data_IF_969922860044
#
_entry.id   IF_969922860044
#
_cell.length_a   1.000
_cell.length_b   1.000
_cell.length_c   1.000
_cell.angle_alpha   90.00
_cell.angle_beta   90.00
_cell.angle_gamma   90.00
#
_symmetry.space_group_name_H-M   'P 1'
#
loop_
_entity.id
_entity.type
_entity.pdbx_description
1 polymer ?
#
# COMPACT_ATOMS: atom_id res chain seq x y z
N UNK A 1 -3.73 -7.40 21.78
CA UNK A 1 -4.23 -5.83 23.07
C UNK A 1 -2.74 -5.13 21.94
N UNK A 2 -3.34 -3.79 21.27
CA UNK A 2 -2.55 -2.84 20.38
C UNK A 2 -1.61 -2.39 21.36
N UNK A 3 -0.43 -2.29 21.20
CA UNK A 3 0.82 -1.49 22.04
C UNK A 3 -0.08 0.12 22.13
N UNK A 4 -0.30 0.38 23.43
CA UNK A 4 -0.83 2.09 23.27
C UNK A 4 0.26 3.38 23.23
N UNK A 5 1.34 2.87 22.39
CA UNK A 5 2.35 3.85 22.36
C UNK A 5 2.61 4.26 20.73
N UNK A 6 2.24 3.06 19.74
CA UNK A 6 2.10 4.08 18.05
C UNK A 6 1.78 4.73 18.26
N UNK A 7 2.36 6.06 17.79
CA UNK A 7 1.45 7.71 17.44
C UNK A 7 0.71 7.19 15.96
N UNK A 8 -0.42 7.47 16.29
CA UNK A 8 -1.14 7.03 15.12
C UNK A 8 -0.76 7.43 13.92
N UNK A 9 -0.60 6.48 12.66
CA UNK A 9 0.11 7.01 11.48
C UNK A 9 -0.44 8.14 10.79
N UNK A 10 0.44 9.14 10.88
CA UNK A 10 0.50 11.09 10.29
C UNK A 10 0.37 10.28 9.02
N UNK A 11 -0.66 10.57 7.96
CA UNK A 11 -1.08 10.59 6.44
C UNK A 11 0.07 11.40 6.34
N UNK A 12 0.93 10.60 5.34
CA UNK A 12 1.92 11.06 4.30
C UNK A 12 3.76 10.76 4.99
N UNK A 13 3.96 10.11 6.09
CA UNK A 13 4.79 9.66 7.18
C UNK A 13 5.24 8.17 6.46
N UNK A 14 6.31 8.18 5.32
CA UNK A 14 6.23 6.80 5.36
C UNK A 14 7.03 6.05 6.76
N UNK A 15 6.88 4.71 6.45
CA UNK A 15 7.27 4.13 7.67
C UNK A 15 8.47 3.50 7.82
N UNK A 16 9.14 4.18 9.49
CA UNK A 16 10.30 3.56 9.70
C UNK A 16 10.95 2.26 9.27
N UNK A 17 12.42 2.37 9.12
CA UNK A 17 12.65 0.99 8.67
C UNK A 17 12.60 -0.32 9.52
N UNK A 18 12.17 -1.53 9.43
CA UNK A 18 11.50 -2.43 10.41
C UNK A 18 10.44 -2.38 11.30
N UNK A 19 9.36 -1.37 10.60
CA UNK A 19 7.88 -1.42 10.98
C UNK A 19 7.38 -2.74 10.25
N UNK A 20 6.57 -3.45 11.46
CA UNK A 20 5.68 -4.25 10.92
C UNK A 20 4.75 -4.19 9.90
N UNK A 21 4.59 -5.51 9.23
CA UNK A 21 3.38 -5.32 7.73
C UNK A 21 2.22 -5.39 8.42
N UNK A 22 1.11 -4.69 7.84
CA UNK A 22 0.00 -4.74 8.71
C UNK A 22 -1.13 -4.69 7.46
N UNK A 23 -1.84 -5.74 7.74
CA UNK A 23 -2.52 -6.09 6.69
C UNK A 23 -3.90 -5.37 6.65
N UNK A 24 -4.38 -4.47 5.46
CA UNK A 24 -5.35 -3.66 5.56
C UNK A 24 -6.33 -3.52 4.44
N UNK A 25 -7.55 -3.13 4.10
CA UNK A 25 -8.70 -3.72 3.79
C UNK A 25 -8.63 -1.87 2.62
N UNK A 26 -8.56 -1.84 1.30
CA UNK A 26 -9.48 -0.96 0.93
C UNK A 26 -10.18 -1.32 -0.25
N UNK A 27 -11.57 0.06 -0.22
CA UNK A 27 -12.25 -0.02 -1.73
C UNK A 27 -11.50 0.87 -2.62
N UNK A 28 -11.91 -0.02 -3.72
CA UNK A 28 -11.78 0.21 -5.24
C UNK A 28 -12.32 0.55 -5.81
N UNK A 29 -12.71 1.39 -7.17
CA UNK A 29 -13.85 0.86 -7.86
C UNK A 29 -13.62 -0.03 -8.94
N UNK A 30 -14.40 -0.60 -9.43
CA UNK A 30 -14.20 -1.86 -10.30
C UNK A 30 -12.81 -1.64 -11.30
N UNK A 31 -12.84 -0.64 -12.59
CA UNK A 31 -12.02 -0.23 -13.32
C UNK A 31 -10.29 0.07 -12.77
N UNK A 32 -10.81 0.27 -11.59
CA UNK A 32 -9.20 0.56 -10.74
C UNK A 32 -8.95 -1.19 -11.05
N UNK A 33 -9.47 -2.05 -10.35
CA UNK A 33 -9.31 -3.45 -10.21
C UNK A 33 -8.81 -4.29 -11.19
N UNK A 34 -9.38 -3.55 -12.33
CA UNK A 34 -9.37 -4.73 -13.82
C UNK A 34 -7.58 -4.09 -13.89
N UNK A 35 -7.95 -2.72 -13.76
CA UNK A 35 -6.50 -2.43 -14.30
C UNK A 35 -5.47 -2.66 -13.51
N UNK A 36 -5.30 -2.82 -12.18
CA UNK A 36 -4.82 -3.55 -11.32
C UNK A 36 -4.07 -5.05 -11.98
N UNK A 37 -5.31 -5.60 -11.92
CA UNK A 37 -4.73 -7.32 -12.16
C UNK A 37 -4.01 -7.32 -13.37
N UNK A 38 -4.41 -6.41 -14.21
CA UNK A 38 -3.95 -6.66 -15.87
C UNK A 38 -2.50 -5.99 -15.90
N UNK A 39 -2.32 -5.14 -15.16
CA UNK A 39 -1.19 -4.43 -15.09
C UNK A 39 -0.29 -5.20 -14.12
N UNK A 40 -0.53 -6.05 -13.05
CA UNK A 40 0.37 -6.43 -12.38
C UNK A 40 0.59 -8.06 -12.89
N UNK A 41 -0.29 -8.87 -13.63
CA UNK A 41 -0.01 -9.61 -14.70
C UNK A 41 0.98 -9.48 -15.70
N UNK A 42 0.48 -8.27 -16.61
CA UNK A 42 1.70 -7.46 -17.64
C UNK A 42 3.36 -7.50 -16.60
N UNK A 43 3.45 -6.87 -15.75
CA UNK A 43 4.90 -7.09 -14.37
C UNK A 43 5.10 -8.29 -13.76
N UNK A 44 4.45 -9.25 -14.48
CA UNK A 44 4.39 -10.78 -13.30
C UNK A 44 4.87 -11.14 -12.05
N UNK A 45 4.00 -9.60 -11.24
CA UNK A 45 4.04 -9.27 -9.72
C UNK A 45 2.86 -10.09 -9.47
N UNK A 46 2.85 -9.65 -8.09
CA UNK A 46 0.96 -9.72 -7.53
C UNK A 46 0.62 -8.23 -8.18
N UNK A 47 -0.88 -7.95 -7.42
CA UNK A 47 -1.68 -6.94 -7.51
C UNK A 47 -1.40 -6.15 -5.97
N UNK A 48 -0.94 -6.98 -5.28
CA UNK A 48 -0.29 -6.32 -3.57
C UNK A 48 0.79 -5.78 -4.02
N UNK A 49 1.50 -6.69 -4.75
CA UNK A 49 3.04 -5.85 -4.64
C UNK A 49 2.68 -4.62 -5.45
N UNK A 50 2.07 -4.34 -6.92
CA UNK A 50 1.73 -3.53 -7.63
C UNK A 50 1.08 -1.80 -6.48
N UNK A 51 -0.09 -2.49 -5.92
CA UNK A 51 -0.47 -1.15 -4.84
C UNK A 51 0.48 -0.86 -3.95
N UNK A 52 1.44 -1.94 -3.52
CA UNK A 52 2.69 -1.41 -2.82
C UNK A 52 3.46 -0.31 -3.20
N UNK A 53 3.66 -0.55 -4.46
CA UNK A 53 4.70 0.08 -5.31
C UNK A 53 4.13 1.73 -5.47
N UNK A 54 2.51 1.57 -6.00
CA UNK A 54 1.93 2.59 -6.43
C UNK A 54 2.14 3.61 -5.05
N UNK A 55 1.90 3.01 -4.30
CA UNK A 55 1.49 3.88 -2.69
C UNK A 55 2.79 4.24 -2.27
N UNK A 56 3.68 3.36 -2.56
CA UNK A 56 5.23 4.55 -2.21
C UNK A 56 6.00 5.77 -3.08
N UNK A 57 5.84 5.07 -4.06
CA UNK A 57 5.88 6.29 -5.32
C UNK A 57 5.00 7.28 -4.81
N UNK A 58 3.75 7.36 -4.50
CA UNK A 58 2.76 8.22 -4.41
C UNK A 58 3.22 9.16 -2.80
N UNK A 59 3.87 8.72 -2.01
CA UNK A 59 4.55 9.38 -0.36
C UNK A 59 5.39 9.48 -1.16
N UNK A 60 6.67 9.34 -1.56
CA UNK A 60 8.26 10.22 -2.29
C UNK A 60 7.47 11.24 -2.85
N UNK A 61 6.57 11.61 -3.94
CA UNK A 61 6.22 12.44 -4.86
C UNK A 61 5.77 13.93 -3.98
N UNK A 62 5.77 13.75 -2.65
CA UNK A 62 5.25 14.30 -1.60
C UNK A 62 6.86 14.98 -0.74
#
# INVERSE_FOLDING_TARGET
MLPKNDPKPQRGRPPKKGSKMVQTGLWLYESQIQWIKEEASRLGITASELLRILIDKAMKDK
#
